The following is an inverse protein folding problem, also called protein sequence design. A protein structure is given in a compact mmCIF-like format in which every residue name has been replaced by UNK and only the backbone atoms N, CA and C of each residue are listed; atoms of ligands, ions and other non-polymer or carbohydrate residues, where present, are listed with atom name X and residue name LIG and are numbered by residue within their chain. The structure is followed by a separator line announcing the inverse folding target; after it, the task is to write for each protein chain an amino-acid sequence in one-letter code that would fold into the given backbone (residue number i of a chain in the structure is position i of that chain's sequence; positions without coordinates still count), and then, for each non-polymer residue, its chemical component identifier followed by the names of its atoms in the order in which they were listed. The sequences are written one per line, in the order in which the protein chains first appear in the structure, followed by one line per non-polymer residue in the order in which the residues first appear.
data_IF_737004546803
#
_entry.id   IF_737004546803
#
_cell.length_a   1.000
_cell.length_b   1.000
_cell.length_c   1.000
_cell.angle_alpha   90.00
_cell.angle_beta   90.00
_cell.angle_gamma   90.00
#
_symmetry.space_group_name_H-M   'P 1'
#
loop_
_entity.id
_entity.type
_entity.pdbx_description
1 polymer ?
#
# COMPACT_ATOMS: atom_id res chain seq x y z
N UNK A 1 21.07 -17.52 6.50
CA UNK A 1 21.64 -16.11 5.34
C UNK A 1 20.64 -16.29 3.74
N UNK A 2 19.48 -17.48 3.62
CA UNK A 2 19.02 -17.04 2.41
C UNK A 2 17.82 -16.25 2.74
N UNK A 3 16.86 -15.54 3.66
CA UNK A 3 16.02 -14.76 3.83
C UNK A 3 16.64 -13.23 4.17
N UNK A 4 18.18 -13.27 3.88
CA UNK A 4 18.74 -11.35 3.83
C UNK A 4 18.92 -11.42 2.12
N UNK A 5 19.24 -12.38 1.81
CA UNK A 5 19.07 -12.34 -0.10
C UNK A 5 18.07 -12.15 -0.57
N UNK A 6 17.11 -12.49 -0.39
CA UNK A 6 15.85 -12.51 -1.01
C UNK A 6 15.25 -10.76 -0.31
N UNK A 7 15.93 -9.99 0.95
CA UNK A 7 15.10 -8.67 0.89
C UNK A 7 15.96 -7.74 0.33
N UNK A 8 17.29 -8.26 0.50
CA UNK A 8 18.11 -7.43 -0.81
C UNK A 8 17.51 -7.35 -2.21
N UNK A 9 17.17 -8.63 -2.90
CA UNK A 9 16.40 -8.83 -4.38
C UNK A 9 15.69 -7.91 -4.28
N UNK A 10 13.94 -8.20 -3.29
CA UNK A 10 13.06 -7.45 -3.28
C UNK A 10 13.68 -5.82 -3.45
N UNK A 11 14.23 -4.96 -2.63
CA UNK A 11 14.83 -3.78 -2.41
C UNK A 11 15.07 -3.37 -3.62
N UNK A 12 15.94 -4.13 -4.31
CA UNK A 12 16.85 -4.13 -5.70
C UNK A 12 15.91 -3.95 -7.10
N UNK A 13 14.93 -4.89 -6.61
CA UNK A 13 13.56 -4.76 -7.91
C UNK A 13 12.54 -3.44 -7.43
N UNK A 14 12.58 -3.15 -6.47
CA UNK A 14 11.73 -1.93 -5.96
C UNK A 14 12.75 -0.50 -6.50
N UNK A 15 13.76 -0.87 -6.28
CA UNK A 15 14.63 0.57 -6.86
C UNK A 15 14.22 0.55 -8.20
N UNK A 16 15.08 -0.52 -9.25
CA UNK A 16 15.16 -0.90 -10.38
C UNK A 16 13.87 -0.14 -11.21
N UNK A 17 12.74 -0.94 -10.77
CA UNK A 17 11.64 -0.71 -11.04
C UNK A 17 11.27 1.10 -10.99
N UNK A 18 11.44 1.35 -10.41
CA UNK A 18 11.10 2.94 -9.50
C UNK A 18 11.81 3.84 -10.74
N UNK A 19 13.32 3.15 -10.96
CA UNK A 19 14.07 4.04 -11.52
C UNK A 19 14.12 3.82 -13.15
N UNK A 20 13.38 2.78 -13.94
CA UNK A 20 12.56 2.52 -14.96
C UNK A 20 11.83 2.86 -15.51
N UNK A 21 10.80 3.35 -14.00
CA UNK A 21 9.78 4.25 -14.00
C UNK A 21 10.06 6.00 -14.72
N UNK A 22 10.55 6.02 -14.11
CA UNK A 22 11.25 7.14 -14.47
C UNK A 22 12.41 7.89 -15.66
N UNK A 23 12.76 6.83 -15.58
CA UNK A 23 13.97 6.66 -17.32
C UNK A 23 12.77 6.37 -18.66
N UNK A 24 11.66 5.44 -17.95
CA UNK A 24 10.43 5.45 -19.15
C UNK A 24 9.73 6.67 -19.22
N UNK A 25 9.31 7.47 -18.18
CA UNK A 25 8.91 9.02 -18.35
C UNK A 25 9.36 9.77 -19.66
N UNK A 26 10.81 9.91 -19.09
CA UNK A 26 11.84 10.22 -19.41
C UNK A 26 12.31 9.87 -21.63
N UNK A 27 11.76 9.02 -21.40
CA UNK A 27 12.29 8.74 -23.06
C UNK A 27 10.63 7.92 -24.10
N UNK A 28 9.72 8.48 -23.87
CA UNK A 28 8.97 7.63 -24.42
C UNK A 28 7.92 8.74 -24.84
N UNK A 29 7.88 9.30 -25.74
CA UNK A 29 6.69 9.97 -26.71
C UNK A 29 5.29 10.07 -26.00
N UNK A 30 4.70 11.07 -25.25
CA UNK A 30 3.14 10.99 -24.52
C UNK A 30 2.48 10.32 -24.57
N UNK A 31 2.06 10.05 -25.81
CA UNK A 31 0.99 9.06 -26.20
C UNK A 31 1.15 7.43 -25.40
N UNK A 32 1.92 6.91 -24.93
CA UNK A 32 2.44 5.69 -24.24
C UNK A 32 1.83 6.21 -22.49
N UNK A 33 2.48 6.87 -21.86
CA UNK A 33 2.47 6.77 -20.10
C UNK A 33 1.51 6.52 -19.56
N UNK A 34 0.14 6.18 -19.42
CA UNK A 34 -0.61 5.95 -18.91
C UNK A 34 -0.73 4.27 -18.92
N UNK A 35 -0.56 3.61 -20.28
CA UNK A 35 -0.27 2.15 -20.52
C UNK A 35 0.95 1.68 -20.02
N UNK A 36 1.90 2.32 -20.15
CA UNK A 36 3.01 2.21 -19.55
C UNK A 36 3.30 2.07 -18.57
N UNK A 37 2.66 3.26 -17.36
CA UNK A 37 2.63 3.23 -15.91
C UNK A 37 1.59 2.30 -15.47
N UNK A 38 1.22 1.14 -16.34
CA UNK A 38 -0.16 0.28 -15.87
C UNK A 38 0.97 -1.31 -15.94
N UNK A 39 1.56 -1.08 -17.19
CA UNK A 39 2.46 -2.30 -17.27
C UNK A 39 3.62 -2.40 -16.29
N UNK A 40 4.14 -1.37 -16.09
CA UNK A 40 5.51 -1.66 -14.97
C UNK A 40 4.89 -1.46 -13.49
N UNK A 41 3.79 -1.04 -12.77
CA UNK A 41 2.82 -1.21 -11.63
C UNK A 41 2.67 -2.61 -12.16
N UNK A 42 2.22 -2.89 -13.01
CA UNK A 42 1.53 -4.29 -12.84
C UNK A 42 2.75 -5.39 -12.61
N UNK A 43 3.91 -5.34 -14.10
CA UNK A 43 5.10 -6.00 -14.22
C UNK A 43 5.86 -6.12 -12.50
N UNK A 44 5.95 -5.20 -11.51
CA UNK A 44 5.88 -4.63 -10.03
C UNK A 44 5.14 -5.64 -9.43
N UNK A 45 3.93 -5.81 -9.22
CA UNK A 45 3.17 -6.76 -8.74
C UNK A 45 2.60 -8.01 -8.64
N UNK A 46 3.64 -8.43 -10.09
CA UNK A 46 4.29 -9.88 -10.26
C UNK A 46 4.87 -10.70 -9.50
N UNK A 47 5.71 -10.30 -8.90
CA UNK A 47 7.12 -11.13 -8.36
C UNK A 47 6.44 -11.27 -6.97
N UNK A 48 5.56 -10.27 -6.14
CA UNK A 48 5.00 -10.78 -4.62
C UNK A 48 4.01 -11.71 -5.19
N UNK A 49 2.99 -11.48 -5.61
CA UNK A 49 1.56 -12.47 -6.63
C UNK A 49 2.53 -14.10 -6.59
N UNK A 50 4.03 -13.72 -7.36
CA UNK A 50 4.54 -15.52 -8.31
C UNK A 50 5.16 -16.12 -7.07
N UNK A 51 5.48 -14.75 -6.03
CA UNK A 51 6.32 -15.40 -4.36
C UNK A 51 5.32 -15.97 -3.50
N UNK A 52 3.33 -15.57 -3.85
CA UNK A 52 2.57 -16.39 -2.74
C UNK A 52 2.35 -17.30 -2.92
N UNK A 53 2.62 -17.56 -4.56
CA UNK A 53 2.14 -18.65 -4.89
C UNK A 53 3.24 -20.04 -5.04
N UNK A 54 4.93 -19.46 -5.09
CA UNK A 54 5.73 -20.60 -4.74
C UNK A 54 6.00 -20.93 -3.45
N UNK A 55 5.66 -20.34 -2.16
CA UNK A 55 5.33 -20.63 -0.97
C UNK A 55 3.98 -21.17 -1.22
N UNK A 56 4.62 -22.89 -0.77
CA UNK A 56 3.37 -23.63 -0.41
C UNK A 56 2.00 -23.30 0.84
N UNK A 57 1.64 -21.96 0.37
CA UNK A 57 0.70 -21.53 1.14
C UNK A 57 -0.53 -22.34 1.17
N UNK A 58 -0.71 -22.45 2.65
CA UNK A 58 -2.11 -23.41 3.10
C UNK A 58 -3.28 -22.51 2.67
N UNK A 59 -3.94 -23.44 2.64
CA UNK A 59 -5.51 -22.67 2.00
C UNK A 59 -6.39 -22.12 2.99
N UNK A 60 -5.83 -21.84 4.17
CA UNK A 60 -6.03 -21.57 5.63
C UNK A 60 -5.60 -20.08 5.79
N UNK A 61 -4.63 -19.60 5.11
CA UNK A 61 -3.71 -18.82 5.11
C UNK A 61 -4.35 -17.74 3.68
N UNK A 62 -4.55 -18.73 3.05
CA UNK A 62 -5.27 -17.74 1.52
C UNK A 62 -6.77 -17.11 1.62
N UNK A 63 -7.35 -18.05 2.89
CA UNK A 63 -8.64 -17.61 3.18
C UNK A 63 -8.50 -16.67 4.12
N UNK A 64 -7.35 -16.19 5.15
CA UNK A 64 -7.53 -14.88 6.54
C UNK A 64 -6.67 -13.88 5.75
N UNK A 65 -5.85 -13.99 4.59
CA UNK A 65 -5.40 -12.76 3.77
C UNK A 65 -6.58 -12.14 2.82
N UNK A 66 -7.92 -13.35 2.69
CA UNK A 66 -9.07 -12.57 2.03
C UNK A 66 -9.84 -11.63 2.38
N UNK A 67 -10.18 -12.90 3.68
CA UNK A 67 -10.68 -11.79 4.96
C UNK A 67 -10.40 -10.88 5.40
N UNK A 68 -8.72 -10.46 5.59
CA UNK A 68 -8.41 -9.37 5.53
C UNK A 68 -8.20 -8.21 4.72
N UNK A 69 -8.37 -8.32 3.63
CA UNK A 69 -8.83 -7.50 1.92
C UNK A 69 -10.01 -7.44 1.89
N UNK A 70 -10.80 -7.91 2.46
CA UNK A 70 -12.81 -7.89 2.47
C UNK A 70 -12.64 -6.96 3.75
N UNK A 71 -12.06 -7.28 4.60
CA UNK A 71 -12.77 -6.21 5.66
C UNK A 71 -11.77 -4.82 5.97
N UNK A 72 -10.73 -4.72 4.98
CA UNK A 72 -10.00 -3.43 4.66
C UNK A 72 -11.00 -2.68 3.46
N UNK A 73 -11.00 -3.36 2.39
CA UNK A 73 -12.15 -2.70 1.36
C UNK A 73 -13.46 -2.11 2.26
N UNK A 74 -14.08 -3.16 2.65
CA UNK A 74 -15.65 -3.14 3.17
C UNK A 74 -15.66 -1.55 4.22
N UNK A 75 -14.01 -1.73 5.30
CA UNK A 75 -14.06 -0.49 5.88
C UNK A 75 -14.00 1.19 5.09
N UNK A 76 -13.65 0.95 3.96
CA UNK A 76 -13.96 2.60 3.31
C UNK A 76 -15.69 2.53 3.24
N UNK A 77 -16.21 1.36 2.75
CA UNK A 77 -17.65 2.33 2.26
C UNK A 77 -18.27 2.97 3.56
N UNK A 78 -18.34 3.20 5.20
CA UNK A 78 -18.69 3.79 5.73
C UNK A 78 -18.37 4.94 5.65
N UNK A 79 -16.83 5.21 5.34
CA UNK A 79 -16.33 6.75 5.39
C UNK A 79 -16.02 7.05 4.12
N UNK A 80 -16.70 6.69 3.25
CA UNK A 80 -16.58 7.33 1.55
C UNK A 80 -17.34 8.78 2.02
N UNK A 81 -17.81 9.37 2.47
CA UNK A 81 -18.54 10.65 2.20
C UNK A 81 -17.57 11.71 3.10
N UNK A 82 -16.41 10.69 4.22
CA UNK A 82 -15.35 11.78 4.50
C UNK A 82 -14.31 11.33 4.04
N UNK A 83 -13.82 12.69 3.49
CA UNK A 83 -12.51 12.96 2.93
C UNK A 83 -11.45 12.21 3.29
N UNK A 84 -10.54 11.18 2.75
CA UNK A 84 -9.76 10.92 3.28
C UNK A 84 -9.46 10.16 4.62
N UNK A 85 -10.34 9.90 5.16
CA UNK A 85 -10.46 9.11 5.99
C UNK A 85 -10.55 8.02 5.99
N UNK A 86 -9.34 6.86 6.19
CA UNK A 86 -9.62 5.62 5.12
C UNK A 86 -8.95 4.37 6.60
N UNK A 87 -9.95 3.76 7.12
CA UNK A 87 -9.55 2.51 8.17
C UNK A 87 -8.96 1.61 7.03
N UNK A 88 -8.78 1.67 6.11
CA UNK A 88 -8.83 0.37 5.28
C UNK A 88 -7.24 0.44 5.44
N UNK A 89 -6.28 1.83 5.75
CA UNK A 89 -4.60 1.79 5.47
C UNK A 89 -4.52 1.34 7.29
N UNK A 90 -5.06 1.24 7.91
CA UNK A 90 -5.02 0.77 9.79
C UNK A 90 -4.72 -0.67 9.45
N UNK A 91 -5.53 -1.56 8.51
CA UNK A 91 -6.03 -2.67 8.44
C UNK A 91 -4.45 -3.54 7.80
N UNK A 92 -4.39 -2.71 6.28
CA UNK A 92 -2.92 -3.00 5.65
C UNK A 92 -2.09 -2.87 6.64
N UNK A 93 -1.58 -1.49 7.42
CA UNK A 93 -0.85 -1.82 8.42
C UNK A 93 -0.71 -2.77 9.13
N UNK A 94 -1.62 -2.98 10.10
CA UNK A 94 -1.59 -4.22 10.94
C UNK A 94 -1.48 -5.64 10.15
N UNK A 95 -2.03 -6.29 8.97
CA UNK A 95 -1.12 -7.18 8.67
C UNK A 95 -0.08 -7.50 8.22
N UNK A 96 0.96 -6.60 7.33
CA UNK A 96 2.19 -6.19 7.43
C UNK A 96 2.91 -6.37 9.06
N UNK A 97 2.39 -5.95 9.39
CA UNK A 97 2.78 -6.11 11.13
C UNK A 97 2.87 -7.00 11.77
N UNK A 98 1.75 -7.86 11.51
CA UNK A 98 1.59 -9.03 12.14
C UNK A 98 2.37 -10.28 11.53
N UNK A 99 1.63 -10.58 10.05
CA UNK A 99 1.81 -11.23 8.98
C UNK A 99 2.75 -11.22 8.22
N UNK A 100 3.78 -10.04 7.86
CA UNK A 100 4.81 -9.86 7.20
C UNK A 100 4.55 -9.05 6.15
N UNK A 101 5.45 -8.46 5.47
CA UNK A 101 5.36 -7.84 4.30
C UNK A 101 5.01 -8.20 3.12
N UNK A 102 5.19 -9.30 2.38
CA UNK A 102 4.69 -9.87 1.16
C UNK A 102 3.12 -9.92 1.83
N UNK A 103 2.60 -10.57 2.76
CA UNK A 103 1.11 -10.66 3.04
C UNK A 103 0.76 -9.31 3.43
N UNK A 104 1.18 -8.20 3.58
CA UNK A 104 0.51 -6.32 3.65
C UNK A 104 0.72 -6.12 2.35
N UNK A 105 1.75 -6.47 1.69
CA UNK A 105 1.33 -5.94 -0.02
C UNK A 105 0.06 -6.10 -0.14
N UNK A 106 0.10 -7.83 -0.32
CA UNK A 106 -1.26 -8.39 -1.44
C UNK A 106 -2.30 -8.12 -0.38
N UNK A 107 -2.96 -7.90 0.66
CA UNK A 107 -3.97 -7.15 1.46
C UNK A 107 -4.05 -6.49 0.87
N UNK A 108 -2.92 -4.84 0.93
CA UNK A 108 -2.85 -3.82 0.67
C UNK A 108 -3.68 -3.52 -1.20
N UNK A 109 -2.85 -4.45 -2.17
CA UNK A 109 -3.28 -4.21 -3.21
C UNK A 109 -4.89 -4.98 -3.87
N UNK A 110 -5.40 -5.88 -3.12
CA UNK A 110 -6.43 -6.83 -3.46
C UNK A 110 -7.62 -5.60 -2.43
N UNK A 111 -7.40 -5.23 -1.57
CA UNK A 111 -8.06 -4.35 -0.68
C UNK A 111 -8.54 -2.72 -1.69
N UNK A 112 -7.48 -2.37 -2.18
CA UNK A 112 -7.95 -1.34 -3.23
C UNK A 112 -8.17 -1.87 -3.81
N UNK A 113 -8.30 -3.18 -4.78
CA UNK A 113 -9.22 -3.60 -6.03
C UNK A 113 -10.73 -3.63 -5.87
N UNK A 114 -10.61 -4.56 -4.54
CA UNK A 114 -12.13 -4.94 -3.94
C UNK A 114 -12.95 -3.91 -3.86
N UNK A 115 -12.58 -2.65 -3.08
CA UNK A 115 -12.83 -1.51 -2.57
C UNK A 115 -13.25 -0.58 -3.64
N UNK A 116 -12.81 -0.67 -4.52
CA UNK A 116 -12.64 -0.13 -6.09
C UNK A 116 -13.98 -0.56 -6.82
N UNK A 117 -14.56 -1.79 -6.42
CA UNK A 117 -15.70 -2.50 -7.32
C UNK A 117 -17.13 -1.59 -6.62
N UNK A 118 -16.66 -1.31 -5.13
CA UNK A 118 -17.83 -0.56 -4.79
C UNK A 118 -18.03 1.07 -4.55
N UNK A 119 -16.57 1.49 -4.86
CA UNK A 119 -16.32 3.14 -5.26
C UNK A 119 -16.38 3.47 -6.17
N UNK A 120 -15.88 2.94 -7.31
CA UNK A 120 -15.88 3.41 -8.89
C UNK A 120 -14.63 2.63 -9.06
N UNK A 121 -14.34 1.43 -9.98
CA UNK A 121 -13.03 2.16 -10.38
C UNK A 121 -12.59 2.22 -11.96
N UNK A 122 -11.60 2.67 -12.31
CA UNK A 122 -10.84 3.79 -12.94
C UNK A 122 -9.19 3.23 -13.27
N UNK A 123 -9.08 4.06 -13.87
CA UNK A 123 -7.29 4.48 -14.22
C UNK A 123 -6.21 4.66 -13.26
N UNK A 124 -6.94 4.86 -11.65
CA UNK A 124 -6.15 5.42 -10.87
C UNK A 124 -5.90 4.06 -9.75
N UNK A 125 -6.67 3.02 -10.52
CA UNK A 125 -6.61 1.70 -9.62
C UNK A 125 -5.21 0.90 -9.30
N UNK A 126 -4.72 1.07 -10.22
CA UNK A 126 -3.46 0.32 -10.20
C UNK A 126 -2.71 0.78 -9.41
N UNK A 127 -2.64 2.00 -9.32
CA UNK A 127 -1.37 3.22 -8.63
C UNK A 127 -2.18 2.90 -7.25
N UNK A 128 -3.24 2.59 -7.01
CA UNK A 128 -3.73 2.96 -5.37
C UNK A 128 -3.45 1.42 -4.88
N UNK A 129 -3.71 0.16 -6.00
CA UNK A 129 -3.51 -0.85 -5.70
C UNK A 129 -1.56 -1.04 -5.00
N UNK A 130 -1.08 0.16 -5.51
CA UNK A 130 0.29 0.08 -5.36
C UNK A 130 0.58 0.63 -4.38
N UNK A 131 0.12 1.85 -4.06
CA UNK A 131 0.46 2.91 -2.93
C UNK A 131 -0.05 2.02 -1.58
N UNK A 132 -1.10 1.20 -1.14
CA UNK A 132 -1.71 0.59 -0.36
C UNK A 132 -0.83 -0.60 -0.04
N UNK A 133 -0.41 -1.33 -1.48
CA UNK A 133 0.80 -2.75 -1.34
C UNK A 133 2.02 -2.28 -0.89
N UNK A 134 2.70 -0.57 -1.28
CA UNK A 134 3.58 -0.53 -0.43
C UNK A 134 3.69 -0.12 1.28
N UNK A 135 2.32 0.53 1.17
CA UNK A 135 2.54 0.73 2.75
C UNK A 135 1.76 -0.70 3.61
N UNK A 136 1.61 -1.63 3.14
CA UNK A 136 1.60 -2.97 4.13
C UNK A 136 2.71 -3.70 3.55
N UNK A 137 3.70 -3.52 2.71
CA UNK A 137 5.02 -4.21 2.75
C UNK A 137 6.29 -3.36 3.71
N UNK A 138 5.90 -2.03 3.46
CA UNK A 138 7.23 -1.65 4.74
C UNK A 138 6.87 -1.57 6.33
N UNK A 139 5.54 -1.64 6.37
CA UNK A 139 4.94 -1.92 7.75
C UNK A 139 5.40 -3.56 8.47
N UNK A 140 5.34 -3.94 7.02
CA UNK A 140 5.82 -5.83 7.34
C UNK A 140 7.61 -5.23 7.69
N UNK A 141 8.15 -4.70 6.68
CA UNK A 141 9.78 -4.40 6.73
C UNK A 141 10.11 -4.30 8.16
N UNK A 142 9.29 -2.98 8.29
CA UNK A 142 9.81 -1.96 9.73
C UNK A 142 9.31 -2.67 11.22
N UNK A 143 8.65 -3.59 11.46
CA UNK A 143 7.64 -4.29 11.99
C UNK A 143 8.36 -4.80 13.46
N UNK A 144 9.60 -4.57 13.74
CA UNK A 144 10.69 -4.77 14.12
C UNK A 144 11.41 -3.92 14.99
N UNK A 145 11.30 -2.58 14.14
CA UNK A 145 11.51 -0.92 14.20
C UNK A 145 11.34 -0.18 15.31
N UNK A 146 11.90 0.83 15.49
CA UNK A 146 11.09 1.86 16.27
C UNK A 146 9.58 2.67 15.79
N UNK A 147 9.67 2.11 14.20
CA UNK A 147 8.57 2.72 14.08
C UNK A 147 7.24 2.09 13.81
N UNK A 148 6.91 0.81 14.82
CA UNK A 148 6.36 0.18 14.30
C UNK A 148 5.74 -0.10 16.17
N UNK A 149 6.92 -0.57 16.69
CA UNK A 149 6.80 -1.05 17.55
C UNK A 149 6.63 0.06 19.08
N UNK A 150 6.92 1.08 19.07
CA UNK A 150 6.62 2.12 20.06
C UNK A 150 5.65 2.89 19.22
N UNK A 151 4.74 3.71 20.18
CA UNK A 151 3.86 4.45 20.06
C UNK A 151 3.95 5.87 19.67
N UNK A 152 4.96 6.29 19.88
CA UNK A 152 5.27 7.83 18.71
C UNK A 152 5.56 7.15 17.16
N UNK A 153 6.54 6.10 17.04
CA UNK A 153 7.23 5.71 15.95
C UNK A 153 5.92 5.35 14.98
N UNK A 154 4.85 4.47 15.51
CA UNK A 154 3.62 4.13 14.99
C UNK A 154 3.14 5.20 14.46
N UNK A 155 2.82 6.07 14.99
CA UNK A 155 2.11 7.46 14.84
C UNK A 155 2.56 8.57 13.64
N UNK A 156 4.29 8.37 13.74
CA UNK A 156 4.95 8.90 12.94
C UNK A 156 4.64 8.19 11.69
N UNK A 157 4.84 6.73 11.65
CA UNK A 157 4.85 6.06 10.28
C UNK A 157 3.72 6.16 9.99
N UNK A 158 2.24 5.96 10.49
CA UNK A 158 1.17 6.39 10.13
C UNK A 158 0.44 7.66 9.19
N UNK A 159 0.93 8.35 9.71
CA UNK A 159 1.13 9.78 9.68
C UNK A 159 2.07 10.16 7.73
N UNK A 160 2.86 10.03 7.86
CA UNK A 160 3.58 10.01 6.95
C UNK A 160 3.33 8.95 5.88
N UNK A 161 2.75 8.23 6.62
CA UNK A 161 2.11 7.23 4.70
C UNK A 161 0.46 7.80 4.32
N UNK A 162 0.24 8.54 5.40
CA UNK A 162 -0.84 9.50 4.38
C UNK A 162 -0.66 10.53 3.93
N UNK A 163 0.93 10.89 3.23
CA UNK A 163 1.11 12.05 2.55
C UNK A 163 1.61 10.95 1.56
N UNK A 164 2.88 10.45 1.64
CA UNK A 164 3.42 9.19 0.69
C UNK A 164 2.11 8.57 0.04
N UNK A 165 1.37 8.06 0.26
CA UNK A 165 -0.11 7.53 -0.55
C UNK A 165 -0.81 8.79 -1.32
N UNK A 166 -1.16 10.06 -1.09
CA UNK A 166 -1.47 10.80 -1.89
C UNK A 166 -0.17 10.96 -2.81
N UNK A 167 0.80 11.22 -2.39
CA UNK A 167 2.04 11.96 -3.53
C UNK A 167 1.69 10.75 -4.34
N UNK A 168 1.75 9.44 -4.09
CA UNK A 168 1.85 8.33 -5.08
C UNK A 168 0.25 8.26 -5.98
N UNK A 169 -0.45 8.90 -5.08
CA UNK A 169 -1.89 8.98 -5.96
C UNK A 169 -2.26 10.53 -7.10
N UNK A 170 -1.02 11.70 -6.31
CA UNK A 170 -0.72 12.60 -7.47
C UNK A 170 -0.22 12.20 -8.41
N UNK A 171 0.77 10.94 -8.63
CA UNK A 171 1.59 10.80 -9.52
C UNK A 171 0.37 10.44 -11.03
N UNK A 172 -0.12 9.85 -11.01
CA UNK A 172 -1.05 9.60 -11.44
C UNK A 172 -2.04 10.47 -12.40
N UNK A 173 -2.13 11.40 -11.80
CA UNK A 173 -2.99 12.69 -12.25
C UNK A 173 -1.52 13.52 -13.07
N UNK A 174 -0.44 13.66 -12.62
CA UNK A 174 0.80 14.14 -13.23
C UNK A 174 0.95 13.04 -14.65
N UNK A 175 1.02 11.63 -14.32
CA UNK A 175 1.32 11.23 -15.91
C UNK A 175 -0.22 10.94 -16.97
N UNK A 176 -1.32 11.12 -16.48
CA UNK A 176 -2.45 11.64 -17.10
C UNK A 176 -2.60 12.78 -17.80
N UNK A 177 -2.06 13.75 -17.75
CA UNK A 177 -1.76 14.80 -18.21
C UNK A 177 -0.27 15.10 -18.45
N UNK A 178 0.39 14.27 -18.64
CA UNK A 178 1.82 14.65 -19.13
C UNK A 178 1.92 16.04 -19.88
N UNK A 179 1.08 15.71 -21.19
CA UNK A 179 1.05 16.97 -22.63
C UNK A 179 0.97 18.21 -21.71
N UNK A 180 0.37 18.30 -20.68
CA UNK A 180 0.45 20.05 -20.29
C UNK A 180 0.83 19.89 -18.98
N UNK A 181 2.19 19.50 -18.78
CA UNK A 181 2.83 19.08 -17.74
C UNK A 181 3.31 21.06 -17.68
N UNK A 182 3.25 21.87 -16.66
CA UNK A 182 4.16 23.27 -16.44
C UNK A 182 4.79 22.59 -14.82
N UNK A 183 5.69 23.59 -14.18
CA UNK A 183 6.01 23.24 -13.25
C UNK A 183 5.45 23.86 -12.36
N UNK A 184 4.50 25.16 -12.51
CA UNK A 184 3.20 25.67 -11.76
C UNK A 184 2.32 24.73 -11.35
N UNK A 185 1.56 23.86 -12.27
CA UNK A 185 0.74 23.04 -12.16
C UNK A 185 1.23 21.82 -11.13
N UNK A 186 2.19 21.47 -11.75
CA UNK A 186 2.66 20.52 -10.45
C UNK A 186 2.65 20.84 -9.42
N UNK A 187 3.43 21.48 -8.68
CA UNK A 187 3.43 22.15 -7.73
C UNK A 187 1.59 22.37 -7.25
N UNK A 188 0.68 23.25 -7.70
CA UNK A 188 -0.41 23.57 -7.45
C UNK A 188 -0.96 22.01 -7.20
N UNK A 189 -1.11 20.81 -7.70
CA UNK A 189 -1.37 19.34 -7.62
C UNK A 189 -1.20 19.16 -5.93
N UNK A 190 -0.02 19.02 -6.07
CA UNK A 190 0.95 18.98 -4.57
C UNK A 190 0.58 19.99 -3.27
N UNK A 191 0.01 21.54 -3.53
CA UNK A 191 -0.45 22.06 -2.55
C UNK A 191 -2.03 21.45 -2.55
N UNK A 192 -2.55 21.47 -3.66
CA UNK A 192 -4.21 21.24 -3.18
C UNK A 192 -4.58 19.94 -2.73
N UNK A 193 -3.43 18.91 -2.65
CA UNK A 193 -3.81 17.37 -1.92
C UNK A 193 -3.14 17.85 -0.44
N UNK A 194 -2.58 18.78 -0.10
CA UNK A 194 -2.54 18.88 1.16
C UNK A 194 -3.46 18.31 2.20
N UNK A 195 -4.80 18.97 1.98
CA UNK A 195 -5.91 18.70 3.10
C UNK A 195 -6.11 17.51 3.44
N UNK A 196 -5.99 16.80 1.86
CA UNK A 196 -6.15 15.05 2.19
C UNK A 196 -5.52 14.46 2.91
N UNK A 197 -4.04 14.88 1.99
CA UNK A 197 -2.82 14.41 2.96
C UNK A 197 -2.83 14.58 4.42
N UNK A 198 -3.30 15.37 4.63
CA UNK A 198 -3.29 15.64 6.25
C UNK A 198 -4.35 14.85 7.08
N UNK A 199 -5.68 15.06 6.63
CA UNK A 199 -6.81 14.22 6.92
C UNK A 199 -6.33 12.32 6.77
N UNK A 200 -5.87 11.67 5.90
CA UNK A 200 -5.39 10.72 5.18
C UNK A 200 -4.24 10.02 6.83
N UNK A 201 -3.33 10.95 7.26
CA UNK A 201 -2.52 11.08 8.17
C UNK A 201 -3.13 11.07 9.60
N UNK A 202 -3.25 12.02 9.67
CA UNK A 202 -4.82 11.62 11.32
C UNK A 202 -5.44 11.01 11.34
N UNK A 203 -5.81 10.24 10.25
CA UNK A 203 -6.50 9.44 10.41
C UNK A 203 -5.81 7.88 10.31
N UNK A 204 -4.88 7.56 9.99
CA UNK A 204 -4.14 6.71 10.68
C UNK A 204 -3.95 6.76 11.92
N UNK A 205 -2.99 7.51 11.97
CA UNK A 205 -3.12 7.88 13.53
C UNK A 205 -3.66 7.95 14.67
N UNK A 206 -5.10 8.18 14.22
CA UNK A 206 -6.31 7.66 15.00
C UNK A 206 -6.42 5.93 15.21
N UNK A 207 -6.79 5.71 14.31
CA UNK A 207 -6.60 3.91 14.38
C UNK A 207 -5.74 3.85 14.71
N UNK A 208 -4.59 3.84 14.50
CA UNK A 208 -3.56 3.36 14.94
C UNK A 208 -3.55 2.94 16.49
N UNK A 209 -3.53 4.64 17.19
CA UNK A 209 -3.24 5.06 18.69
C UNK A 209 -4.93 4.33 19.45
N UNK A 210 -6.07 4.02 18.73
CA UNK A 210 -7.22 3.13 19.36
C UNK A 210 -7.26 1.74 19.40
N UNK A 211 -6.66 1.56 18.12
CA UNK A 211 -7.09 -0.06 17.20
C UNK A 211 -5.92 -0.99 17.85
N UNK A 212 -4.59 -0.81 17.62
CA UNK A 212 -3.73 -1.15 17.37
C UNK A 212 -3.36 -1.94 18.57
N UNK A 213 -3.44 -1.95 19.68
CA UNK A 213 -3.23 -3.07 20.82
C UNK A 213 -4.41 -4.06 20.84
N UNK A 214 -5.46 -3.94 20.89
CA UNK A 214 -6.78 -4.90 20.49
C UNK A 214 -6.29 -5.60 19.14
N UNK A 215 -6.31 -5.24 18.23
CA UNK A 215 -5.72 -5.89 16.50
C UNK A 215 -4.47 -7.12 16.94
N UNK A 216 -3.40 -6.06 17.50
CA UNK A 216 -1.94 -6.96 17.61
C UNK A 216 -1.92 -7.99 18.44
N UNK A 217 -3.44 -8.43 19.56
CA UNK A 217 -3.58 -9.23 20.24
C UNK A 217 -4.44 -10.16 19.61
N UNK A 218 -5.39 -10.16 19.04
CA UNK A 218 -6.32 -10.51 17.49
C UNK A 218 -5.97 -10.90 16.96
N UNK A 219 -4.77 -11.04 16.26
CA UNK A 219 -4.46 -11.15 14.65
C UNK A 219 -2.69 -12.17 15.42
N UNK A 220 -2.42 -11.92 16.37
CA UNK A 220 -1.42 -12.66 17.29
C UNK A 220 -1.76 -14.07 17.75
N UNK A 221 -2.94 -13.56 17.86
CA UNK A 221 -3.52 -14.68 18.59
C UNK A 221 -4.17 -16.23 17.58
N UNK A 222 -4.57 -15.72 16.19
CA UNK A 222 -4.98 -16.49 15.44
C UNK A 222 -3.61 -16.89 14.77
N UNK A 223 -2.56 -15.98 14.01
CA UNK A 223 -1.65 -16.34 13.72
C UNK A 223 -0.79 -17.42 14.73
N UNK A 224 -0.83 -17.57 15.75
CA UNK A 224 -0.33 -18.80 16.66
C UNK A 224 -1.41 -20.04 16.82
N UNK A 225 -2.58 -19.74 17.31
CA UNK A 225 -3.38 -20.71 17.24
C UNK A 225 -3.60 -21.93 16.10
N UNK A 226 -3.07 -21.00 14.63
CA UNK A 226 -3.49 -21.35 13.22
C UNK A 226 -1.92 -21.78 12.52
N UNK A 227 -1.25 -21.24 13.22
CA UNK A 227 0.39 -21.47 12.95
C UNK A 227 0.36 -20.92 11.28
N UNK A 228 -0.19 -19.98 11.05
CA UNK A 228 -0.23 -18.91 9.86
C UNK A 228 0.69 -18.37 9.48
N UNK A 229 1.20 -18.12 7.99
CA UNK A 229 2.42 -17.30 7.73
C UNK A 229 4.08 -17.45 8.84
N UNK A 230 4.05 -18.36 9.36
CA UNK A 230 5.40 -18.51 10.15
C UNK A 230 6.50 -18.59 9.18
#
# INVERSE_FOLDING_TARGET
MANRNVRRSNIVVTVITFILLLVAILLFNYRAYLLLSFLIIGLFMIPFFARFEIKEIKTREIVLLAMLASIAAISRVPFAGIPSVQPTSFIIIMTGVVFGAESGFIVGALAAFVSNIFLGQGPWTPWQMYAWGLMGLSSGLLRHTFFITTLWGRSIFGFIWGYVFGWLMNLWIIVSNIENFTLEWFIAIYINSIYFDLAHGLSNVFFLLVFYSSWIKIMGRLKRKYGLLT
#
